data_IF_958255220382
#
_entry.id   IF_958255220382
#
_cell.length_a   1.000
_cell.length_b   1.000
_cell.length_c   1.000
_cell.angle_alpha   90.00
_cell.angle_beta   90.00
_cell.angle_gamma   90.00
#
_symmetry.space_group_name_H-M   'P 1'
#
loop_
_entity.id
_entity.type
_entity.pdbx_description
1 polymer ?
#
# COMPACT_ATOMS: atom_id res chain seq x y z
N UNK A 1 -6.96 -68.60 18.26
CA UNK A 1 -6.26 -67.64 18.44
C UNK A 1 -6.10 -66.32 18.62
N UNK A 2 -5.09 -65.50 18.69
CA UNK A 2 -5.15 -64.13 19.65
C UNK A 2 -5.87 -63.12 19.46
N UNK A 3 -6.88 -62.23 20.11
CA UNK A 3 -7.68 -60.95 19.90
C UNK A 3 -6.66 -59.93 20.02
N UNK A 4 -5.86 -58.82 19.22
CA UNK A 4 -5.45 -57.53 19.73
C UNK A 4 -6.19 -56.55 20.49
N UNK A 5 -6.10 -56.03 21.32
CA UNK A 5 -6.89 -55.12 22.14
C UNK A 5 -6.20 -53.71 21.24
N UNK A 6 -6.67 -52.47 21.05
CA UNK A 6 -6.19 -51.50 20.97
C UNK A 6 -7.24 -50.16 21.20
N UNK A 7 -6.68 -49.51 22.59
CA UNK A 7 -7.10 -48.43 23.00
C UNK A 7 -7.51 -47.30 22.31
N UNK A 8 -8.50 -46.76 22.38
CA UNK A 8 -8.64 -45.24 21.15
C UNK A 8 -8.90 -44.64 22.74
N UNK A 9 -7.96 -43.45 22.75
CA UNK A 9 -8.42 -42.59 24.41
C UNK A 9 -9.36 -41.47 24.46
N UNK A 10 -10.53 -41.20 24.47
CA UNK A 10 -11.09 -40.02 24.91
C UNK A 10 -10.06 -39.36 25.90
N UNK A 11 -9.52 -37.65 25.50
CA UNK A 11 -9.82 -36.72 26.68
C UNK A 11 -9.46 -35.40 25.76
N UNK A 12 -10.32 -34.45 26.51
CA UNK A 12 -9.56 -32.55 26.39
C UNK A 12 -9.39 -32.03 24.49
N UNK A 13 -10.77 -32.26 23.74
CA UNK A 13 -10.98 -30.76 23.23
C UNK A 13 -10.94 -30.22 24.08
N UNK A 14 -10.84 -28.34 23.12
CA UNK A 14 -10.88 -27.35 24.16
C UNK A 14 -9.90 -26.55 24.51
N UNK A 15 -8.42 -26.18 23.87
CA UNK A 15 -7.91 -25.09 24.02
C UNK A 15 -8.23 -24.32 22.53
N UNK A 16 -8.87 -23.65 22.38
CA UNK A 16 -9.56 -22.78 21.63
C UNK A 16 -8.15 -21.97 21.42
N UNK A 17 -7.55 -21.66 20.38
CA UNK A 17 -6.06 -20.73 20.24
C UNK A 17 -6.32 -20.03 19.88
N UNK A 18 -6.65 -18.89 20.49
CA UNK A 18 -6.55 -17.36 20.22
C UNK A 18 -5.86 -17.09 19.35
N UNK A 19 -6.30 -17.12 17.92
CA UNK A 19 -5.60 -16.55 16.72
C UNK A 19 -6.25 -14.76 16.83
N UNK A 20 -5.78 -13.95 17.56
CA UNK A 20 -5.68 -12.91 17.31
C UNK A 20 -5.47 -12.47 15.56
N UNK A 21 -6.19 -12.50 14.70
CA UNK A 21 -5.57 -12.15 13.26
C UNK A 21 -5.09 -10.45 13.36
N UNK A 22 -3.76 -10.71 13.10
CA UNK A 22 -2.68 -9.69 13.24
C UNK A 22 -2.81 -9.45 11.77
N UNK A 23 -3.57 -8.37 10.99
CA UNK A 23 -3.62 -7.71 9.81
C UNK A 23 -3.00 -7.31 9.49
N UNK A 24 -2.54 -7.77 7.96
CA UNK A 24 -1.56 -8.02 7.49
C UNK A 24 -0.59 -6.21 7.67
N UNK A 25 0.28 -5.75 8.15
CA UNK A 25 0.82 -4.42 8.29
C UNK A 25 1.72 -4.01 6.71
N UNK A 26 2.05 -5.53 6.21
CA UNK A 26 2.89 -5.83 4.80
C UNK A 26 1.27 -5.00 3.87
N UNK A 27 0.60 -4.79 3.51
CA UNK A 27 -0.35 -4.21 2.56
C UNK A 27 -0.01 -2.54 2.64
N UNK A 28 0.01 -1.83 3.83
CA UNK A 28 0.65 -0.61 3.88
C UNK A 28 1.63 -0.41 2.73
N UNK A 29 2.77 -0.70 3.66
CA UNK A 29 3.87 -0.07 2.93
C UNK A 29 4.17 -0.56 1.14
N UNK A 30 3.63 -1.66 0.77
CA UNK A 30 2.95 -2.62 -0.54
C UNK A 30 2.65 -1.29 -1.16
N UNK A 31 2.13 -0.22 -0.68
CA UNK A 31 1.13 0.35 -1.29
C UNK A 31 2.28 2.09 -2.00
N UNK A 32 3.19 2.26 -0.81
CA UNK A 32 3.82 3.42 -1.05
C UNK A 32 4.67 2.91 -1.72
N UNK A 33 5.52 1.58 -1.77
CA UNK A 33 7.01 1.46 -3.06
C UNK A 33 6.15 1.10 -4.07
N UNK A 34 4.75 0.48 -4.59
CA UNK A 34 4.10 0.46 -5.51
C UNK A 34 3.53 1.54 -6.64
N UNK A 35 3.67 2.79 -5.29
CA UNK A 35 3.61 4.32 -6.27
C UNK A 35 4.67 4.58 -6.57
N UNK A 36 5.94 4.63 -6.07
CA UNK A 36 6.92 4.82 -6.62
C UNK A 36 7.74 4.30 -7.74
N UNK A 37 7.47 2.93 -7.95
CA UNK A 37 7.90 2.35 -9.53
C UNK A 37 6.82 2.43 -10.44
N UNK A 38 5.19 3.14 -10.02
CA UNK A 38 4.49 3.58 -10.66
C UNK A 38 4.73 4.64 -11.51
N UNK A 39 4.76 5.97 -10.57
CA UNK A 39 5.14 7.36 -11.37
C UNK A 39 6.85 7.63 -11.48
N UNK A 40 7.54 6.46 -11.46
CA UNK A 40 8.66 6.26 -12.05
C UNK A 40 8.51 5.46 -13.90
N UNK A 41 7.71 4.44 -13.77
CA UNK A 41 7.27 4.23 -15.41
C UNK A 41 6.45 5.40 -16.18
N UNK A 42 5.65 6.24 -15.25
CA UNK A 42 4.94 7.13 -15.96
C UNK A 42 5.92 8.23 -16.74
N UNK A 43 7.14 8.77 -15.83
CA UNK A 43 7.91 9.35 -16.06
C UNK A 43 9.21 9.13 -17.27
N UNK A 44 9.42 8.19 -17.09
CA UNK A 44 10.23 6.86 -18.25
C UNK A 44 10.11 6.99 -19.21
N UNK A 45 8.45 7.09 -19.70
CA UNK A 45 7.70 6.56 -20.82
C UNK A 45 6.95 7.72 -21.50
N UNK A 46 6.49 7.97 -20.37
CA UNK A 46 5.36 9.30 -21.04
C UNK A 46 4.35 8.92 -21.45
N UNK A 47 4.04 7.64 -21.55
CA UNK A 47 3.16 6.81 -22.17
C UNK A 47 1.62 6.94 -20.89
N UNK A 48 0.72 7.72 -22.17
CA UNK A 48 -0.45 7.92 -21.16
C UNK A 48 -1.02 6.31 -20.45
N UNK A 49 -1.21 4.83 -20.69
CA UNK A 49 -1.58 4.23 -19.88
C UNK A 49 -0.79 3.97 -18.70
N UNK A 50 0.68 4.13 -18.76
CA UNK A 50 1.37 3.85 -17.21
C UNK A 50 0.74 5.10 -16.48
N UNK A 51 0.56 6.19 -16.86
CA UNK A 51 0.66 7.42 -16.02
C UNK A 51 -0.90 7.48 -15.57
N UNK A 52 -1.63 6.85 -16.34
CA UNK A 52 -3.45 6.90 -15.56
C UNK A 52 -3.08 5.84 -14.72
N UNK A 53 -2.25 4.64 -14.52
CA UNK A 53 -2.12 3.50 -13.45
C UNK A 53 -1.16 4.27 -12.17
N UNK A 54 -0.31 5.12 -12.25
CA UNK A 54 0.19 6.17 -11.58
C UNK A 54 -0.69 6.72 -11.04
N UNK A 55 -1.43 7.90 -11.39
CA UNK A 55 -2.71 8.53 -11.14
C UNK A 55 -3.77 7.63 -10.34
N UNK A 56 -3.85 6.40 -10.51
CA UNK A 56 -5.02 5.32 -9.72
C UNK A 56 -4.64 4.91 -8.77
N UNK A 57 -3.07 5.11 -8.67
CA UNK A 57 -2.07 4.27 -7.20
C UNK A 57 -2.98 5.78 -6.40
N UNK A 58 -1.82 6.81 -6.65
CA UNK A 58 -2.15 8.02 -5.68
C UNK A 58 -3.39 8.39 -5.12
N UNK A 59 -4.37 8.00 -6.05
CA UNK A 59 -5.77 7.85 -5.81
C UNK A 59 -6.21 6.78 -4.82
N UNK A 60 -5.68 5.31 -5.31
CA UNK A 60 -6.12 4.46 -4.08
C UNK A 60 -5.63 4.72 -2.73
N UNK A 61 -4.63 5.66 -2.15
CA UNK A 61 -3.77 6.42 -0.90
C UNK A 61 -5.24 6.83 -0.03
N UNK A 62 -5.76 7.59 -0.69
CA UNK A 62 -6.54 8.29 0.18
C UNK A 62 -8.39 7.29 0.18
N UNK A 63 -7.84 6.12 0.05
CA UNK A 63 -8.88 4.77 0.11
C UNK A 63 -8.40 4.01 1.28
N UNK A 64 -6.97 4.39 1.29
CA UNK A 64 -6.42 3.64 2.99
C UNK A 64 -7.26 4.11 4.43
N UNK A 65 -7.45 3.15 4.96
CA UNK A 65 -7.94 3.83 6.27
C UNK A 65 -7.03 4.12 6.84
N UNK A 66 -5.59 4.39 6.98
CA UNK A 66 -4.77 5.38 7.49
C UNK A 66 -4.92 6.72 7.16
N UNK A 67 -5.42 6.91 5.66
CA UNK A 67 -5.84 8.27 5.28
C UNK A 67 -7.03 9.37 6.08
N UNK A 68 -7.96 8.63 7.17
CA UNK A 68 -8.77 9.40 7.68
C UNK A 68 -7.82 9.40 9.21
N UNK A 69 -6.91 9.26 9.37
CA UNK A 69 -6.07 9.27 10.84
C UNK A 69 -4.67 10.25 10.46
N UNK A 70 -4.51 10.54 9.39
CA UNK A 70 -3.23 10.57 8.58
C UNK A 70 -2.92 12.86 9.15
N UNK A 71 -1.83 13.40 9.26
CA UNK A 71 -1.56 14.24 9.42
C UNK A 71 -2.16 15.29 8.06
N UNK A 72 -2.35 16.64 8.30
CA UNK A 72 -3.04 17.81 7.62
C UNK A 72 -1.75 17.21 5.94
N UNK A 73 -0.36 17.19 6.46
CA UNK A 73 0.58 17.20 5.52
C UNK A 73 0.69 15.68 5.03
N UNK A 74 0.25 14.58 5.25
CA UNK A 74 0.32 13.62 4.33
C UNK A 74 -1.05 13.83 3.47
N UNK A 75 -2.56 14.02 3.67
CA UNK A 75 -3.24 14.74 3.18
C UNK A 75 -3.02 15.32 1.90
N UNK A 76 -2.08 16.32 1.93
CA UNK A 76 -1.86 17.42 1.46
C UNK A 76 -1.00 17.13 0.48
N UNK A 77 0.34 16.33 0.46
CA UNK A 77 0.99 15.80 -0.06
C UNK A 77 0.84 14.60 -1.46
N UNK A 78 -0.17 13.76 -0.57
CA UNK A 78 -0.87 13.11 -1.21
C UNK A 78 -1.88 13.76 -2.48
N UNK A 79 -2.65 14.88 -2.32
CA UNK A 79 -2.92 15.67 -2.88
C UNK A 79 -2.08 16.38 -4.29
N UNK A 80 -1.19 16.80 -3.82
CA UNK A 80 -0.44 17.56 -4.92
C UNK A 80 0.32 16.71 -5.79
N UNK A 81 0.84 15.41 -5.33
CA UNK A 81 1.22 14.68 -6.68
C UNK A 81 0.26 13.85 -7.53
N UNK A 82 -1.18 13.65 -6.53
CA UNK A 82 -2.44 13.55 -7.56
C UNK A 82 -2.77 14.55 -9.04
N UNK A 83 -2.27 16.09 -8.25
CA UNK A 83 -2.63 16.85 -9.36
C UNK A 83 -1.08 16.94 -10.58
N UNK A 84 -0.01 16.79 -9.80
CA UNK A 84 1.18 16.57 -10.59
C UNK A 84 1.26 15.74 -11.47
N UNK A 85 0.70 14.25 -11.50
CA UNK A 85 0.65 13.03 -12.30
C UNK A 85 -0.52 13.52 -13.03
N UNK A 86 -1.57 13.77 -12.70
CA UNK A 86 -2.88 14.41 -13.60
C UNK A 86 -1.97 15.59 -14.58
N UNK A 87 -1.65 16.06 -14.45
CA UNK A 87 -0.40 16.79 -15.57
C UNK A 87 0.58 16.21 -16.42
N UNK A 88 0.89 15.01 -15.76
CA UNK A 88 2.72 14.52 -16.60
C UNK A 88 1.94 14.59 -18.15
N UNK A 89 0.96 13.73 -18.33
CA UNK A 89 0.70 13.93 -20.09
C UNK A 89 0.73 14.95 -20.84
N UNK A 90 0.53 16.25 -20.27
CA UNK A 90 0.00 17.39 -20.47
C UNK A 90 1.23 18.38 -20.57
N UNK A 91 2.91 18.09 -19.99
CA UNK A 91 4.01 19.40 -19.38
C UNK A 91 5.14 17.81 -19.55
N UNK A 92 6.65 18.71 -19.96
CA UNK A 92 7.46 18.26 -19.94
C UNK A 92 8.03 18.53 -18.32
N UNK A 93 6.99 17.86 -17.19
CA UNK A 93 7.32 17.92 -16.09
C UNK A 93 8.87 17.36 -15.46
N UNK A 94 9.78 18.05 -14.73
CA UNK A 94 11.10 17.87 -14.69
C UNK A 94 11.13 16.42 -13.76
N UNK A 95 11.75 15.38 -14.15
CA UNK A 95 11.98 14.14 -13.70
C UNK A 95 12.31 13.65 -12.42
N UNK A 96 12.97 14.64 -11.57
CA UNK A 96 13.24 15.31 -10.68
C UNK A 96 12.45 15.49 -9.38
N UNK A 97 11.76 16.80 -10.17
CA UNK A 97 10.55 17.38 -9.09
C UNK A 97 9.46 16.66 -8.72
N UNK A 98 9.06 15.69 -9.65
CA UNK A 98 8.08 14.99 -9.65
C UNK A 98 8.33 13.55 -8.66
N UNK A 99 9.45 13.26 -8.45
CA UNK A 99 10.41 12.43 -8.09
C UNK A 99 10.54 12.51 -6.61
N UNK A 100 10.44 13.24 -6.60
CA UNK A 100 10.71 14.14 -5.29
C UNK A 100 9.34 14.78 -4.20
N UNK A 101 7.99 14.99 -4.74
CA UNK A 101 6.73 14.70 -4.18
C UNK A 101 6.67 13.35 -4.28
N UNK A 102 6.65 12.54 -4.85
CA UNK A 102 6.69 10.58 -4.27
C UNK A 102 7.33 10.46 -2.68
N UNK A 103 9.00 11.08 -2.69
CA UNK A 103 9.34 11.04 -1.54
C UNK A 103 9.06 11.81 -0.23
N UNK A 104 8.51 12.86 -0.76
CA UNK A 104 7.52 13.55 0.33
C UNK A 104 6.23 13.00 0.84
N UNK A 105 5.38 12.81 -0.18
CA UNK A 105 4.60 12.09 0.42
C UNK A 105 4.79 10.37 1.29
N UNK A 106 5.95 9.64 0.61
CA UNK A 106 6.56 8.60 1.47
C UNK A 106 7.12 8.70 2.88
N UNK A 107 7.60 9.96 2.72
CA UNK A 107 7.94 10.07 4.24
C UNK A 107 7.09 10.93 5.40
N UNK A 108 5.67 11.87 4.47
CA UNK A 108 4.99 12.17 5.19
C UNK A 108 3.53 11.15 6.08
N UNK A 109 3.92 10.35 5.04
CA UNK A 109 2.80 8.95 5.60
C UNK A 109 2.87 8.08 6.11
N UNK A 110 4.34 7.03 5.91
CA UNK A 110 5.08 6.29 6.74
C UNK A 110 4.51 5.97 7.70
N UNK A 111 4.57 6.81 9.10
CA UNK A 111 3.81 7.16 10.24
C UNK A 111 2.53 6.19 11.00
N UNK A 112 1.75 6.57 9.96
CA UNK A 112 0.40 6.31 9.90
C UNK A 112 0.17 5.09 9.24
N UNK A 113 1.04 4.18 8.56
CA UNK A 113 1.10 3.00 7.85
C UNK A 113 0.21 2.95 6.95
N UNK A 114 0.79 3.95 5.64
CA UNK A 114 0.37 3.83 4.26
C UNK A 114 0.52 2.80 3.09
#
# INVERSE_FOLDING_TARGET
MRKPIRSAQLLLAGLAASTAIARPAAAAGDTLWTLQAGVRRCVETSQAQPCRQAEANVKALTRNPAYAKASHLCQEEIGELSQVIALLPLRDAVPNEVMASVADVQQACLPYGF
#
